data_IF_426303920950
#
_entry.id   IF_426303920950
#
_cell.length_a   1.000
_cell.length_b   1.000
_cell.length_c   1.000
_cell.angle_alpha   90.00
_cell.angle_beta   90.00
_cell.angle_gamma   90.00
#
_symmetry.space_group_name_H-M   'P 1'
#
loop_
_entity.id
_entity.type
_entity.pdbx_description
1 polymer ?
#
# COMPACT_ATOMS: atom_id res chain seq x y z
N UNK A 1 14.18 -15.24 -1.93
CA UNK A 1 14.93 -14.29 -1.13
C UNK A 1 14.18 -13.12 -0.75
N UNK A 2 13.80 -12.37 -0.89
CA UNK A 2 12.64 -11.06 -0.76
C UNK A 2 11.95 -11.70 0.40
N UNK A 3 10.78 -12.87 0.33
CA UNK A 3 10.05 -13.50 1.37
C UNK A 3 10.94 -14.20 2.32
N UNK A 4 12.15 -14.20 2.45
CA UNK A 4 13.32 -14.53 3.47
C UNK A 4 14.17 -13.23 4.40
N UNK A 5 14.29 -12.45 3.65
CA UNK A 5 14.17 -10.99 3.92
C UNK A 5 12.92 -10.24 5.15
N UNK A 6 11.67 -10.72 4.76
CA UNK A 6 10.58 -10.23 5.26
C UNK A 6 10.64 -10.77 6.72
N UNK A 7 11.01 -12.07 6.83
CA UNK A 7 10.30 -12.66 7.90
C UNK A 7 12.00 -13.18 9.04
N UNK A 8 13.09 -12.61 8.84
CA UNK A 8 14.49 -13.16 9.31
C UNK A 8 14.57 -11.63 10.70
N UNK A 9 15.02 -12.25 11.59
CA UNK A 9 15.93 -11.28 12.35
C UNK A 9 17.23 -10.41 12.32
N UNK A 10 17.96 -11.37 11.57
CA UNK A 10 19.32 -11.19 11.32
C UNK A 10 19.86 -11.33 10.03
N UNK A 11 20.16 -10.55 9.40
CA UNK A 11 20.69 -10.17 7.81
C UNK A 11 22.34 -10.58 7.93
N UNK A 12 22.85 -11.48 6.92
CA UNK A 12 24.12 -11.22 6.99
C UNK A 12 24.66 -10.58 5.78
N UNK A 13 24.99 -9.44 5.46
CA UNK A 13 25.48 -9.06 4.39
C UNK A 13 26.75 -9.52 3.85
N UNK A 14 27.25 -10.76 3.15
CA UNK A 14 28.49 -10.85 3.22
C UNK A 14 28.98 -10.44 1.66
N UNK A 15 30.47 -10.11 1.51
CA UNK A 15 31.07 -9.82 0.63
C UNK A 15 30.98 -7.63 0.57
N UNK A 16 30.75 -7.41 1.90
CA UNK A 16 30.65 -6.09 1.83
C UNK A 16 31.98 -4.98 1.21
N UNK A 17 33.43 -5.47 1.65
CA UNK A 17 34.04 -5.18 1.05
C UNK A 17 34.57 -5.28 -0.55
N UNK A 18 33.73 -5.91 -1.28
CA UNK A 18 33.70 -6.12 -2.94
C UNK A 18 32.68 -5.00 -3.27
N UNK A 19 32.07 -4.39 -2.01
CA UNK A 19 31.07 -3.49 -2.99
C UNK A 19 31.20 -1.90 -2.87
N UNK A 20 31.04 -1.49 -3.73
CA UNK A 20 31.19 0.22 -3.39
C UNK A 20 30.13 0.22 -2.21
N UNK A 21 30.58 1.57 -0.99
CA UNK A 21 29.91 1.80 -0.03
C UNK A 21 28.56 2.52 -0.14
N UNK A 22 28.47 3.49 -1.76
CA UNK A 22 26.72 3.93 -1.76
C UNK A 22 26.07 2.78 -2.48
N UNK A 23 26.58 1.90 -3.01
CA UNK A 23 25.46 0.28 -3.45
C UNK A 23 25.31 -0.29 -2.12
N UNK A 24 26.42 -0.31 -1.46
CA UNK A 24 25.87 -1.04 0.02
C UNK A 24 25.02 -0.41 0.64
N UNK A 25 25.13 0.49 1.07
CA UNK A 25 24.26 1.42 1.52
C UNK A 25 22.71 1.24 0.75
N UNK A 26 22.57 1.95 -0.65
CA UNK A 26 21.13 1.28 -1.42
C UNK A 26 20.56 0.32 -1.02
N UNK A 27 21.56 -1.07 -0.81
CA UNK A 27 21.08 -2.19 -0.69
C UNK A 27 20.20 -2.17 0.98
N UNK A 28 20.94 -1.88 1.90
CA UNK A 28 20.76 -1.62 3.27
C UNK A 28 19.20 -0.90 3.23
N UNK A 29 18.81 -0.01 2.68
CA UNK A 29 17.98 0.65 2.45
C UNK A 29 16.78 -0.40 2.01
N UNK A 30 17.49 -0.96 0.86
CA UNK A 30 16.12 -1.75 0.31
C UNK A 30 15.45 -2.63 1.16
N UNK A 31 16.43 -3.30 2.04
CA UNK A 31 16.52 -4.75 2.85
C UNK A 31 15.33 -3.12 4.29
N UNK A 32 16.27 -2.65 4.88
CA UNK A 32 15.28 -1.97 5.60
C UNK A 32 13.61 -1.50 5.09
N UNK A 33 13.90 -1.61 4.06
CA UNK A 33 11.63 -1.31 3.47
C UNK A 33 11.28 -2.77 3.61
N UNK A 34 11.49 -3.49 3.21
CA UNK A 34 11.14 -5.11 3.30
C UNK A 34 10.94 -5.47 4.34
N UNK A 35 11.69 -5.42 5.44
CA UNK A 35 12.24 -5.94 6.91
C UNK A 35 12.72 -5.07 7.74
N UNK A 36 12.02 -3.22 8.49
CA UNK A 36 12.75 -2.70 9.20
C UNK A 36 13.24 -2.97 11.18
N UNK A 37 12.95 -4.41 11.29
CA UNK A 37 13.51 -4.90 12.45
C UNK A 37 14.03 -5.90 12.00
N UNK A 38 14.66 -6.24 11.29
CA UNK A 38 16.26 -7.11 11.14
C UNK A 38 17.48 -6.36 11.50
N UNK A 39 18.05 -7.03 12.24
CA UNK A 39 19.66 -6.26 12.49
C UNK A 39 20.40 -6.90 11.16
N UNK A 40 21.08 -6.00 10.67
CA UNK A 40 22.04 -6.04 9.37
C UNK A 40 23.42 -6.49 9.66
N UNK A 41 23.93 -6.80 9.70
CA UNK A 41 25.72 -7.16 10.03
C UNK A 41 26.28 -7.44 8.55
N UNK A 42 27.29 -6.49 8.53
CA UNK A 42 28.31 -6.64 7.08
C UNK A 42 29.16 -7.23 7.48
N UNK A 43 29.91 -7.97 7.00
CA UNK A 43 30.61 -9.33 7.09
C UNK A 43 31.66 -9.60 5.98
N UNK A 44 32.32 -10.10 5.78
CA UNK A 44 33.53 -10.63 4.65
C UNK A 44 33.50 -12.28 4.57
N UNK A 45 33.67 -13.15 4.39
CA UNK A 45 34.12 -14.48 3.89
C UNK A 45 33.19 -15.14 5.17
N UNK A 46 31.83 -14.68 5.34
CA UNK A 46 30.93 -14.63 6.73
C UNK A 46 31.53 -14.76 8.28
N UNK A 47 32.53 -13.83 7.91
CA UNK A 47 33.56 -13.57 9.45
C UNK A 47 32.48 -12.92 10.23
N UNK A 48 31.97 -13.39 11.46
CA UNK A 48 30.97 -12.71 11.90
C UNK A 48 31.17 -13.34 13.42
N UNK A 49 31.19 -12.20 14.85
CA UNK A 49 30.97 -12.78 16.18
C UNK A 49 30.05 -13.65 16.37
N UNK A 50 30.23 -15.14 16.44
CA UNK A 50 29.05 -15.91 17.16
C UNK A 50 27.96 -15.75 17.96
N UNK A 51 28.23 -14.90 19.18
CA UNK A 51 27.78 -13.73 19.97
C UNK A 51 26.87 -13.10 19.43
N UNK A 52 26.55 -12.80 18.19
CA UNK A 52 25.52 -11.68 17.34
C UNK A 52 24.22 -12.48 16.68
N UNK A 53 24.63 -13.80 16.67
CA UNK A 53 23.58 -14.64 15.63
C UNK A 53 23.37 -16.29 16.55
N UNK A 54 24.28 -16.06 17.56
CA UNK A 54 23.50 -17.41 18.39
C UNK A 54 23.26 -16.74 19.79
N UNK A 55 21.99 -17.50 20.41
CA UNK A 55 21.45 -16.89 21.69
C UNK A 55 21.01 -15.59 21.53
N UNK A 56 20.45 -15.28 20.82
CA UNK A 56 20.64 -13.70 20.34
C UNK A 56 19.11 -13.53 20.97
N UNK A 57 18.35 -14.06 21.53
CA UNK A 57 16.79 -13.95 21.97
C UNK A 57 16.13 -13.07 21.11
N UNK A 58 16.21 -13.06 20.09
CA UNK A 58 15.67 -12.16 18.85
C UNK A 58 14.56 -12.87 18.79
N UNK A 59 14.11 -13.88 18.72
CA UNK A 59 13.06 -14.71 18.18
C UNK A 59 11.74 -14.46 18.54
N UNK A 60 11.04 -14.01 18.11
CA UNK A 60 9.43 -13.39 19.00
C UNK A 60 8.74 -13.49 17.78
N UNK A 61 7.90 -14.68 17.53
CA UNK A 61 6.73 -15.04 16.36
C UNK A 61 5.87 -14.00 15.90
N UNK A 62 5.18 -13.56 16.82
CA UNK A 62 4.22 -12.61 16.84
C UNK A 62 5.39 -11.01 16.45
N UNK A 63 6.17 -10.61 16.46
CA UNK A 63 7.03 -9.60 16.15
C UNK A 63 7.34 -9.96 15.04
N UNK A 64 8.12 -11.03 14.68
CA UNK A 64 8.86 -11.36 13.14
C UNK A 64 7.53 -11.26 12.21
N UNK A 65 6.15 -11.98 12.41
CA UNK A 65 5.29 -12.04 12.01
C UNK A 65 4.39 -10.72 11.28
N UNK A 66 4.56 -10.04 11.98
CA UNK A 66 4.42 -8.69 11.64
C UNK A 66 5.34 -7.14 11.27
N UNK A 67 6.37 -7.60 11.03
CA UNK A 67 7.38 -6.74 11.13
C UNK A 67 7.64 -6.66 10.05
N UNK A 68 7.38 -7.34 9.03
CA UNK A 68 7.68 -6.99 7.67
C UNK A 68 7.11 -5.46 6.81
N UNK A 69 8.12 -5.18 6.10
CA UNK A 69 7.42 -3.31 6.01
C UNK A 69 5.70 -2.88 5.28
N UNK A 70 5.57 -4.45 4.27
CA UNK A 70 4.07 -4.00 4.05
C UNK A 70 2.85 -3.85 4.72
N UNK A 71 3.05 -4.85 5.88
CA UNK A 71 2.05 -4.98 6.77
C UNK A 71 1.91 -3.48 7.25
N UNK A 72 2.64 -3.15 7.73
CA UNK A 72 2.11 -1.74 8.46
C UNK A 72 1.25 -0.92 7.30
N UNK A 73 1.34 -0.87 6.10
CA UNK A 73 0.72 -0.48 4.86
C UNK A 73 -1.01 -0.93 4.64
N UNK A 74 -1.01 -2.56 5.36
CA UNK A 74 -2.11 -3.12 5.30
C UNK A 74 -3.13 -3.13 6.85
N UNK A 75 -2.17 -2.68 7.25
CA UNK A 75 -2.45 -2.39 9.12
C UNK A 75 -3.18 -0.91 9.22
N UNK A 76 -2.70 0.10 8.43
CA UNK A 76 -2.99 1.51 8.66
C UNK A 76 -4.51 1.59 7.57
N UNK A 77 -5.16 1.88 8.50
CA UNK A 77 -6.45 2.51 8.31
C UNK A 77 -6.51 3.42 7.28
N UNK A 78 -7.30 3.56 6.32
CA UNK A 78 -7.32 4.56 4.99
C UNK A 78 -7.62 5.65 5.73
N UNK A 79 -7.22 6.85 5.26
CA UNK A 79 -7.57 8.17 5.51
C UNK A 79 -8.84 7.89 5.16
N UNK A 80 -9.88 9.36 5.47
CA UNK A 80 -10.71 9.94 4.91
C UNK A 80 -11.14 10.19 3.29
N UNK A 81 -9.65 10.77 3.08
CA UNK A 81 -9.21 11.44 1.88
C UNK A 81 -9.06 9.73 1.09
N UNK A 82 -8.50 9.43 1.20
CA UNK A 82 -8.13 7.83 0.89
C UNK A 82 -9.41 7.00 0.63
N UNK A 83 -10.57 7.45 1.28
CA UNK A 83 -11.94 6.37 1.19
C UNK A 83 -12.91 7.26 0.17
N UNK A 84 -12.37 8.92 0.23
CA UNK A 84 -13.27 9.36 -0.88
C UNK A 84 -12.68 9.24 -2.45
N UNK A 85 -11.30 8.99 -2.55
CA UNK A 85 -10.93 8.43 -3.90
C UNK A 85 -11.32 6.70 -4.20
N UNK A 86 -11.39 6.21 -3.29
CA UNK A 86 -11.59 4.90 -3.41
C UNK A 86 -12.49 3.93 -3.98
N UNK A 87 -13.68 5.23 -3.97
CA UNK A 87 -15.09 4.94 -4.37
C UNK A 87 -15.12 5.03 -5.92
N UNK A 88 -13.97 5.92 -6.62
CA UNK A 88 -14.24 6.37 -8.44
C UNK A 88 -14.75 7.26 -8.10
N UNK A 89 -14.20 8.18 -9.23
CA UNK A 89 -15.10 9.46 -10.03
C UNK A 89 -16.09 8.49 -11.01
N UNK A 90 -17.28 8.48 -10.61
CA UNK A 90 -17.93 8.40 -11.31
C UNK A 90 -18.54 9.29 -11.73
N UNK A 91 -17.85 10.12 -12.93
CA UNK A 91 -18.66 11.32 -13.81
C UNK A 91 -19.86 10.93 -14.19
N UNK A 92 -20.86 11.37 -13.24
CA UNK A 92 -22.46 11.70 -13.87
C UNK A 92 -22.41 12.45 -14.83
N UNK A 93 -22.56 12.49 -16.13
CA UNK A 93 -22.90 13.63 -17.19
C UNK A 93 -24.86 13.56 -17.29
N UNK A 94 -24.98 13.98 -15.85
CA UNK A 94 -26.25 14.09 -16.10
C UNK A 94 -26.23 15.56 -16.76
N UNK A 95 -26.87 15.73 -18.37
CA UNK A 95 -26.96 16.59 -18.97
C UNK A 95 -28.53 17.13 -17.84
N UNK A 96 -28.05 18.45 -17.58
CA UNK A 96 -29.12 19.43 -17.02
C UNK A 96 -29.42 20.57 -18.28
N UNK A 97 -30.69 20.27 -19.06
CA UNK A 97 -31.07 21.30 -19.74
C UNK A 97 -31.29 22.63 -18.81
N UNK A 98 -30.26 23.58 -19.02
CA UNK A 98 -30.66 24.96 -17.80
C UNK A 98 -31.48 25.82 -19.13
N UNK A 99 -32.83 26.02 -19.20
CA UNK A 99 -33.95 26.95 -19.36
C UNK A 99 -32.85 28.41 -19.00
N UNK A 100 -32.77 29.21 -19.78
CA UNK A 100 -32.37 30.80 -19.10
C UNK A 100 -33.72 31.75 -18.87
N UNK A 101 -33.78 32.01 -17.58
CA UNK A 101 -34.82 32.98 -17.37
C UNK A 101 -33.82 33.83 -16.78
N UNK A 102 -34.01 35.30 -17.80
CA UNK A 102 -33.16 36.81 -17.64
C UNK A 102 -33.47 36.79 -16.05
N UNK A 103 -32.77 37.69 -15.59
CA UNK A 103 -33.09 38.70 -14.18
C UNK A 103 -31.61 39.41 -14.16
N UNK A 104 -31.87 40.35 -14.54
CA UNK A 104 -31.08 41.94 -13.84
C UNK A 104 -30.88 41.72 -12.81
N UNK A 105 -29.62 41.77 -12.21
CA UNK A 105 -29.61 42.43 -11.17
C UNK A 105 -28.31 43.89 -11.16
N UNK A 106 -28.61 44.73 -10.38
CA UNK A 106 -27.84 46.06 -10.31
C UNK A 106 -26.52 45.29 -9.54
N UNK A 107 -25.17 46.33 -10.37
CA UNK A 107 -24.01 46.55 -9.57
C UNK A 107 -24.16 47.43 -8.28
N UNK A 108 -23.47 46.46 -7.14
CA UNK A 108 -23.24 47.47 -6.04
C UNK A 108 -21.66 47.57 -6.03
N UNK A 109 -20.72 48.34 -5.90
CA UNK A 109 -19.28 48.11 -6.08
C UNK A 109 -18.85 48.39 -4.80
N UNK A 110 -18.16 46.84 -4.35
CA UNK A 110 -17.52 46.73 -2.97
C UNK A 110 -16.37 46.41 -3.23
N UNK A 111 -14.89 47.23 -3.04
CA UNK A 111 -13.77 46.97 -3.14
C UNK A 111 -13.18 46.05 -1.87
N UNK A 112 -13.10 44.81 -2.36
CA UNK A 112 -12.33 43.78 -1.35
C UNK A 112 -10.91 43.69 -1.39
N UNK A 113 -9.63 43.82 -0.52
CA UNK A 113 -8.48 43.62 -0.45
C UNK A 113 -8.33 42.19 -0.27
N UNK A 114 -7.81 41.56 -1.49
CA UNK A 114 -7.32 40.39 -1.15
C UNK A 114 -5.81 40.43 -0.47
N UNK A 115 -6.09 40.11 0.43
CA UNK A 115 -4.55 39.60 1.32
C UNK A 115 -4.12 38.38 1.22
N UNK A 116 -3.29 38.04 -0.02
CA UNK A 116 -2.11 36.85 -0.26
C UNK A 116 -1.51 36.21 0.70
N UNK A 117 -2.82 35.32 1.47
CA UNK A 117 -2.56 34.22 2.22
C UNK A 117 -2.16 32.99 1.16
N UNK A 118 -0.23 32.46 1.18
CA UNK A 118 0.18 31.81 0.93
C UNK A 118 -0.21 30.53 1.46
N UNK A 119 -0.95 29.50 1.42
CA UNK A 119 -1.18 28.29 1.94
C UNK A 119 -0.27 27.41 1.11
N UNK A 120 1.34 27.40 2.07
CA UNK A 120 2.36 26.26 1.66
C UNK A 120 1.31 25.07 2.36
N UNK A 121 0.84 24.47 1.30
CA UNK A 121 0.45 22.57 1.55
C UNK A 121 1.78 21.97 2.20
N UNK A 122 2.18 21.81 3.30
CA UNK A 122 3.44 20.93 4.17
C UNK A 122 2.60 19.70 3.82
N UNK A 123 3.36 19.20 2.83
CA UNK A 123 2.72 17.80 2.77
C UNK A 123 3.73 17.05 3.76
N UNK A 124 3.38 16.71 4.82
CA UNK A 124 4.43 15.55 5.65
C UNK A 124 4.80 14.28 4.97
N UNK A 125 5.30 14.03 4.58
CA UNK A 125 6.28 13.26 4.04
C UNK A 125 7.29 12.57 4.74
N UNK A 126 6.13 11.31 5.73
CA UNK A 126 6.76 10.75 6.78
C UNK A 126 7.54 9.50 5.60
N UNK A 127 9.20 9.60 5.74
CA UNK A 127 10.08 9.34 5.16
C UNK A 127 11.29 9.98 4.63
N UNK A 128 12.07 10.73 5.48
CA UNK A 128 13.16 11.33 5.39
C UNK A 128 14.40 10.53 4.91
N UNK A 129 14.34 9.64 5.27
CA UNK A 129 15.87 9.09 4.51
C UNK A 129 15.58 7.83 3.53
N UNK A 130 14.25 7.45 3.20
CA UNK A 130 14.09 6.40 1.62
C UNK A 130 14.19 7.26 0.59
N UNK A 131 14.06 8.91 0.32
CA UNK A 131 14.36 9.35 -0.73
C UNK A 131 15.42 9.76 -1.13
N UNK A 132 16.56 9.55 -0.68
CA UNK A 132 17.81 9.53 -0.90
C UNK A 132 18.45 8.86 -2.13
N UNK A 133 17.66 7.37 -2.05
CA UNK A 133 18.00 6.28 -3.23
C UNK A 133 16.47 6.06 -4.08
N UNK A 134 15.39 7.10 -4.15
CA UNK A 134 14.10 6.70 -4.59
C UNK A 134 13.55 5.42 -4.20
N UNK A 135 13.78 5.03 -3.11
CA UNK A 135 13.37 4.05 -2.65
C UNK A 135 11.96 4.08 -1.74
N UNK A 136 10.68 3.70 -2.11
CA UNK A 136 9.34 3.99 -1.82
C UNK A 136 8.95 3.09 -1.99
N UNK A 137 7.17 3.61 -0.62
CA UNK A 137 6.35 2.42 -0.49
C UNK A 137 4.75 3.20 -0.65
N UNK A 138 3.91 3.07 -1.22
CA UNK A 138 2.43 3.08 -1.28
C UNK A 138 1.51 2.27 -1.17
N UNK A 139 0.39 2.53 -0.72
CA UNK A 139 -0.91 1.91 -0.33
C UNK A 139 -1.45 2.06 -1.85
N UNK A 140 -1.49 1.42 -2.84
CA UNK A 140 -3.18 1.34 -3.71
C UNK A 140 -4.20 0.74 -3.01
N UNK A 141 -5.39 2.08 -2.87
CA UNK A 141 -6.49 1.23 -1.81
C UNK A 141 -7.74 2.05 -2.75
N UNK A 142 -8.87 1.02 -3.35
CA UNK A 142 -9.91 1.23 -3.84
C UNK A 142 -11.20 0.06 -2.94
N UNK A 143 -12.26 0.70 -3.54
CA UNK A 143 -13.47 -0.28 -3.18
C UNK A 143 -13.94 -0.86 -4.46
N UNK A 144 -14.09 -0.48 -5.53
CA UNK A 144 -14.56 -1.50 -6.63
C UNK A 144 -14.08 -2.41 -7.01
N UNK A 145 -14.48 -3.69 -7.48
CA UNK A 145 -13.85 -5.05 -7.52
C UNK A 145 -13.14 -4.67 -8.95
N UNK A 146 -11.58 -5.61 -9.11
CA UNK A 146 -11.15 -5.46 -10.08
C UNK A 146 -12.07 -6.52 -11.09
N UNK A 147 -11.86 -5.78 -13.04
CA UNK A 147 -12.12 -6.89 -13.92
C UNK A 147 -10.85 -7.95 -13.76
N UNK A 148 -10.77 -9.31 -13.72
CA UNK A 148 -9.60 -10.29 -13.80
C UNK A 148 -8.70 -10.04 -15.29
N UNK A 149 -9.58 -9.61 -16.01
CA UNK A 149 -9.13 -9.74 -17.79
C UNK A 149 -7.80 -8.68 -17.45
N UNK A 150 -8.47 -7.36 -16.83
CA UNK A 150 -7.82 -5.89 -17.04
C UNK A 150 -6.80 -6.55 -16.10
N UNK A 151 -6.73 -7.16 -15.62
CA UNK A 151 -5.51 -6.99 -13.74
C UNK A 151 -4.29 -8.02 -14.25
N UNK A 152 -4.97 -9.25 -15.16
CA UNK A 152 -3.87 -10.11 -15.45
C UNK A 152 -3.14 -9.64 -16.58
N UNK A 153 -3.45 -8.75 -17.36
CA UNK A 153 -3.46 -8.18 -18.61
C UNK A 153 -2.04 -7.35 -17.78
N UNK A 154 -2.55 -5.97 -17.14
CA UNK A 154 -1.76 -5.22 -16.35
C UNK A 154 -0.29 -5.82 -15.96
N UNK A 155 -0.57 -6.95 -14.84
CA UNK A 155 0.27 -8.23 -14.82
C UNK A 155 1.28 -8.63 -15.35
N UNK A 156 0.62 -8.69 -16.52
CA UNK A 156 1.43 -9.17 -17.61
C UNK A 156 2.28 -8.64 -18.47
N UNK A 157 2.03 -7.57 -18.65
CA UNK A 157 2.41 -6.60 -19.72
C UNK A 157 2.60 -4.68 -19.55
N UNK A 158 2.20 -4.60 -18.37
CA UNK A 158 2.36 -3.31 -17.94
C UNK A 158 3.38 -3.36 -16.05
N UNK A 159 3.51 -4.23 -16.01
CA UNK A 159 4.48 -4.40 -14.59
C UNK A 159 5.57 -3.88 -14.14
N UNK A 160 5.57 -2.69 -13.72
CA UNK A 160 6.92 -1.98 -13.82
C UNK A 160 8.17 -3.04 -12.95
N UNK A 161 9.25 -2.75 -13.97
CA UNK A 161 10.76 -3.26 -13.30
C UNK A 161 11.07 -3.14 -11.63
N UNK A 162 10.61 -1.70 -11.35
CA UNK A 162 10.70 -0.85 -10.59
C UNK A 162 10.44 -1.24 -9.34
N UNK A 163 8.79 -2.17 -9.39
CA UNK A 163 8.32 -2.53 -8.36
C UNK A 163 9.19 -3.70 -7.45
N UNK A 164 9.61 -3.93 -6.34
CA UNK A 164 10.45 -5.23 -5.75
C UNK A 164 9.56 -5.68 -4.84
N UNK A 165 8.74 -5.46 -4.69
CA UNK A 165 7.36 -6.08 -3.35
C UNK A 165 6.05 -5.47 -3.98
N UNK A 166 4.95 -6.66 -4.27
CA UNK A 166 3.60 -5.87 -3.96
C UNK A 166 2.86 -7.13 -3.27
N UNK A 167 2.03 -6.24 -2.26
CA UNK A 167 1.07 -7.51 -1.59
C UNK A 167 0.00 -6.70 -1.14
N UNK A 168 -0.99 -7.80 -0.82
CA UNK A 168 -2.36 -7.21 -0.44
C UNK A 168 -3.46 -8.37 -0.66
N UNK A 169 -4.59 -7.62 -0.13
CA UNK A 169 -5.74 -8.14 -0.65
C UNK A 169 -6.35 -7.04 -1.80
N UNK A 170 -7.04 -8.56 -2.80
CA UNK A 170 -8.42 -8.13 -3.51
C UNK A 170 -9.42 -8.36 -4.07
N UNK A 171 -10.28 -8.33 -4.70
CA UNK A 171 -11.21 -9.18 -5.29
C UNK A 171 -11.93 -8.70 -6.36
N UNK A 172 -12.60 -9.76 -7.54
CA UNK A 172 -12.81 -9.97 -8.45
C UNK A 172 -14.15 -9.54 -8.93
N UNK A 173 -14.81 -8.84 -10.19
CA UNK A 173 -16.23 -9.06 -10.15
C UNK A 173 -17.28 -10.09 -10.72
N UNK A 174 -15.90 -11.21 -11.10
CA UNK A 174 -16.69 -12.11 -11.32
C UNK A 174 -17.09 -12.99 -10.66
N UNK A 175 -16.49 -12.73 -8.80
CA UNK A 175 -16.75 -13.53 -7.86
C UNK A 175 -16.34 -12.91 -6.86
N UNK A 176 -17.42 -11.71 -6.37
CA UNK A 176 -17.21 -10.61 -5.54
C UNK A 176 -17.25 -11.03 -3.62
N UNK A 177 -17.63 -12.36 -3.58
CA UNK A 177 -17.53 -13.25 -2.35
C UNK A 177 -16.40 -13.64 -1.94
N UNK A 178 -15.08 -13.67 -2.77
CA UNK A 178 -14.24 -14.66 -2.39
C UNK A 178 -12.87 -13.24 -1.85
N UNK A 179 -12.08 -13.44 -1.32
CA UNK A 179 -11.60 -12.25 -0.97
C UNK A 179 -10.00 -13.38 -2.13
N UNK A 180 -9.14 -12.81 -2.44
CA UNK A 180 -7.61 -12.73 -2.93
C UNK A 180 -6.41 -12.58 -2.31
N UNK A 181 -5.56 -12.75 -1.91
CA UNK A 181 -4.01 -12.62 -1.61
C UNK A 181 -3.57 -12.56 -2.76
N UNK A 182 -2.58 -11.39 -3.68
CA UNK A 182 -2.04 -11.29 -4.38
C UNK A 182 -0.41 -10.93 -3.99
N UNK A 183 0.36 -11.49 -4.37
CA UNK A 183 1.93 -11.33 -3.79
C UNK A 183 2.41 -11.55 -5.41
N UNK A 184 3.58 -10.41 -5.35
CA UNK A 184 4.61 -10.16 -6.03
C UNK A 184 5.94 -9.88 -4.89
N UNK A 185 6.76 -10.76 -6.05
CA UNK A 185 8.21 -10.71 -5.26
C UNK A 185 9.48 -10.96 -5.89
N UNK A 186 10.47 -9.88 -6.12
CA UNK A 186 10.96 -9.96 -7.85
C UNK A 186 9.94 -10.49 -9.13
N UNK A 187 10.33 -11.84 -9.79
CA UNK A 187 9.90 -11.87 -10.66
C UNK A 187 8.75 -13.21 -10.35
N UNK A 188 8.61 -13.31 -9.23
CA UNK A 188 7.69 -14.04 -9.13
C UNK A 188 6.11 -13.76 -8.89
N UNK A 189 5.30 -14.27 -9.13
CA UNK A 189 3.42 -13.45 -8.93
C UNK A 189 2.31 -14.52 -8.54
N UNK A 190 2.15 -14.22 -7.54
CA UNK A 190 0.79 -15.13 -7.17
C UNK A 190 -0.41 -14.67 -6.82
N UNK A 191 -1.57 -15.00 -6.96
CA UNK A 191 -3.22 -15.00 -6.59
C UNK A 191 -3.37 -16.06 -5.79
N UNK A 192 -3.53 -16.13 -4.88
CA UNK A 192 -4.11 -16.97 -4.13
C UNK A 192 -5.46 -16.96 -3.43
N UNK A 193 -6.82 -17.61 -3.24
CA UNK A 193 -7.35 -17.50 -2.45
C UNK A 193 -7.45 -17.47 -0.78
N UNK A 194 -8.21 -16.47 0.04
CA UNK A 194 -7.74 -15.79 0.80
C UNK A 194 -9.07 -16.08 2.31
N UNK A 195 -9.60 -16.18 1.35
CA UNK A 195 -11.08 -16.84 1.93
C UNK A 195 -12.25 -15.84 1.81
N UNK A 196 -13.80 -15.90 2.09
CA UNK A 196 -14.69 -14.99 2.01
C UNK A 196 -14.30 -13.89 2.74
N UNK A 197 -15.23 -12.60 2.09
CA UNK A 197 -15.50 -11.73 3.02
C UNK A 197 -16.69 -12.04 4.00
N UNK A 198 -16.41 -10.99 5.28
CA UNK A 198 -17.42 -10.94 6.03
C UNK A 198 -18.61 -10.80 5.43
N UNK A 199 -18.72 -9.61 4.57
CA UNK A 199 -19.66 -8.76 3.87
C UNK A 199 -20.67 -10.36 3.41
N UNK A 200 -20.14 -11.15 3.29
CA UNK A 200 -20.84 -12.81 2.66
C UNK A 200 -21.73 -13.15 3.97
N UNK A 201 -21.02 -12.89 5.18
CA UNK A 201 -22.18 -13.83 6.48
C UNK A 201 -23.67 -13.59 6.18
N UNK A 202 -24.36 -14.10 6.82
CA UNK A 202 -25.85 -13.96 7.67
C UNK A 202 -25.87 -12.47 8.23
N UNK A 203 -26.72 -12.00 8.23
CA UNK A 203 -26.74 -10.68 9.36
C UNK A 203 -26.44 -10.83 10.88
N UNK A 204 -26.89 -12.22 11.30
CA UNK A 204 -27.33 -12.41 12.58
C UNK A 204 -25.62 -12.20 13.17
N UNK A 205 -24.81 -13.37 12.20
CA UNK A 205 -23.26 -13.81 12.24
C UNK A 205 -22.73 -12.46 12.30
N UNK A 206 -22.99 -11.54 11.27
CA UNK A 206 -21.89 -10.26 11.20
C UNK A 206 -22.58 -9.37 12.22
N UNK A 207 -23.64 -9.25 13.35
CA UNK A 207 -23.45 -8.42 14.37
C UNK A 207 -22.89 -9.34 15.41
N UNK A 208 -22.59 -10.23 15.22
CA UNK A 208 -21.55 -10.93 16.52
C UNK A 208 -20.15 -10.92 16.02
N UNK A 209 -19.93 -11.26 14.75
CA UNK A 209 -18.36 -10.68 14.13
C UNK A 209 -18.41 -9.59 14.65
N UNK A 210 -18.88 -8.48 14.24
CA UNK A 210 -18.55 -6.91 14.65
C UNK A 210 -18.24 -6.46 16.10
N UNK A 211 -19.17 -7.38 16.58
CA UNK A 211 -18.46 -6.95 18.02
C UNK A 211 -17.40 -8.06 18.61
N UNK A 212 -16.61 -8.99 18.05
CA UNK A 212 -15.79 -9.78 18.62
C UNK A 212 -14.61 -9.12 17.74
N UNK A 213 -14.54 -8.25 16.18
CA UNK A 213 -13.53 -7.52 16.00
C UNK A 213 -13.75 -6.30 15.75
N UNK A 214 -13.78 -5.52 16.45
CA UNK A 214 -13.80 -3.51 16.35
C UNK A 214 -13.28 -3.07 15.11
N UNK A 215 -12.24 -3.59 14.91
CA UNK A 215 -11.60 -3.31 13.45
C UNK A 215 -12.53 -3.07 12.14
N UNK A 216 -13.11 -4.18 11.82
CA UNK A 216 -13.85 -4.41 11.30
C UNK A 216 -15.36 -3.88 10.86
N UNK A 217 -15.80 -2.88 11.93
CA UNK A 217 -16.69 -1.86 11.89
C UNK A 217 -15.92 -0.56 11.49
N UNK A 218 -14.44 -0.32 12.17
CA UNK A 218 -13.86 0.71 11.35
C UNK A 218 -13.93 0.87 9.66
N UNK A 219 -13.53 -0.21 8.94
CA UNK A 219 -13.10 -0.29 7.78
C UNK A 219 -14.49 -0.79 7.12
N UNK A 220 -15.98 -0.78 7.67
CA UNK A 220 -16.78 -1.28 6.74
C UNK A 220 -17.00 0.20 6.07
N UNK A 221 -17.19 -0.57 4.84
CA UNK A 221 -18.29 0.60 3.46
C UNK A 221 -20.04 0.25 3.56
N UNK A 222 -20.64 1.21 3.71
CA UNK A 222 -22.16 0.75 3.08
C UNK A 222 -22.35 0.11 2.24
N UNK A 223 -21.68 0.23 0.70
CA UNK A 223 -22.41 -0.21 -0.21
C UNK A 223 -21.27 -1.61 -1.00
N UNK A 224 -19.45 -1.76 0.27
CA UNK A 224 -18.38 -2.98 -0.54
C UNK A 224 -18.87 -3.79 0.72
N UNK A 225 -19.46 -2.91 2.19
CA UNK A 225 -18.74 -3.93 3.30
C UNK A 225 -17.39 -3.73 3.54
N UNK A 226 -16.52 -5.16 4.17
CA UNK A 226 -15.65 -5.15 4.36
C UNK A 226 -14.64 -5.41 2.70
N UNK A 227 -15.37 -5.56 1.55
CA UNK A 227 -14.70 -5.70 0.27
C UNK A 227 -13.66 -4.38 0.12
N UNK A 228 -12.62 -4.53 -0.58
CA UNK A 228 -11.38 -3.46 -1.00
C UNK A 228 -10.52 -4.38 -1.90
N UNK A 229 -10.06 -3.36 -2.28
CA UNK A 229 -8.80 -3.59 -3.12
C UNK A 229 -7.41 -3.11 -1.98
N UNK A 230 -6.51 -3.26 -1.38
CA UNK A 230 -5.58 -3.00 -0.85
C UNK A 230 -4.34 -3.51 -0.71
N UNK A 231 -3.81 -2.82 -1.88
CA UNK A 231 -2.14 -4.07 -2.01
C UNK A 231 -1.33 -3.01 -1.61
N UNK A 232 0.08 -3.11 -1.13
CA UNK A 232 0.95 -1.97 -0.74
C UNK A 232 2.28 -2.72 -2.12
N UNK A 233 2.52 -1.52 -2.29
CA UNK A 233 3.93 -1.43 -3.35
C UNK A 233 4.92 -1.06 -2.79
N UNK A 234 6.14 -1.81 -2.93
CA UNK A 234 7.40 -1.80 -2.09
C UNK A 234 8.46 -1.27 -3.83
N UNK A 235 9.23 -0.95 -4.10
CA UNK A 235 10.13 -0.47 -4.86
C UNK A 235 10.87 0.92 -4.87
N UNK A 236 11.63 0.99 -5.59
CA UNK A 236 13.08 2.30 -6.51
C UNK A 236 12.44 2.94 -7.73
N UNK A 237 11.77 4.30 -7.54
CA UNK A 237 11.87 5.08 -8.32
C UNK A 237 10.62 4.44 -9.24
N UNK A 238 9.63 3.87 -8.82
CA UNK A 238 8.12 3.82 -9.00
C UNK A 238 7.37 4.75 -9.04
N UNK A 239 7.27 4.92 -10.33
CA UNK A 239 6.18 5.77 -10.69
C UNK A 239 4.45 5.58 -10.65
N UNK A 240 4.16 6.00 -9.12
CA UNK A 240 3.22 5.43 -8.41
C UNK A 240 1.72 5.88 -9.02
N UNK A 241 1.88 6.90 -9.41
CA UNK A 241 0.46 7.78 -10.74
C UNK A 241 0.20 6.77 -11.92
N UNK A 242 1.42 6.32 -12.48
CA UNK A 242 1.06 5.88 -13.97
C UNK A 242 0.70 4.22 -13.32
N UNK A 243 1.15 3.11 -11.73
CA UNK A 243 0.62 2.00 -11.48
C UNK A 243 -1.16 2.29 -11.30
N UNK A 244 -0.73 2.97 -10.69
CA UNK A 244 -2.58 3.64 -9.91
C UNK A 244 -3.79 3.23 -11.33
N UNK A 245 -3.69 4.22 -12.11
CA UNK A 245 -4.07 4.57 -13.48
C UNK A 245 -4.06 3.30 -14.51
N UNK A 246 -2.73 2.34 -13.83
CA UNK A 246 -2.91 1.48 -15.18
C UNK A 246 -3.70 -0.23 -14.12
N UNK A 247 -4.20 0.48 -13.03
CA UNK A 247 -5.34 -0.47 -12.28
C UNK A 247 -6.62 0.11 -12.20
N UNK A 248 -6.75 1.06 -12.02
CA UNK A 248 -8.06 1.79 -12.46
C UNK A 248 -8.40 1.86 -13.73
#
# INVERSE_FOLDING_TARGET
IIQQIEFCNIILLNKAAEVKPEELERIKQIIRTLQPAAEIIECNYADVDLKKIIHTDLFDFERVATSAGWIRGIEKPATEEEEKEAHGHHHHEEGHDHHHEEHEHHHEEHEHHHEEHGHHHHHHHEGGEVEEYGIGTFVYYRRPAFDIHKFDHFIATRWSRNIIRAKGVCYFSHNRDMSYLFEQAGTQKQLTEAGLWYATAPEEDLIELMRQEPGLMRDWDEKYGDRMQKIVFIGQHMDKEQIIRDLD
#
